data_IF_479101330300
#
_entry.id   IF_479101330300
#
_cell.length_a   1.000
_cell.length_b   1.000
_cell.length_c   1.000
_cell.angle_alpha   90.00
_cell.angle_beta   90.00
_cell.angle_gamma   90.00
#
_symmetry.space_group_name_H-M   'P 1'
#
loop_
_entity.id
_entity.type
_entity.pdbx_description
1 polymer ?
#
# COMPACT_ATOMS: atom_id res chain seq x y z
N UNK A 1 30.38 -4.34 -0.83
CA UNK A 1 29.15 -3.49 -1.40
C UNK A 1 28.43 -3.24 -0.73
N UNK A 2 27.79 -2.50 -1.08
CA UNK A 2 26.93 -1.05 -0.77
C UNK A 2 25.21 -0.74 -1.14
N UNK A 3 24.32 -0.46 -0.27
CA UNK A 3 23.20 -0.20 -1.01
C UNK A 3 22.83 1.10 -0.02
N UNK A 4 21.23 1.72 -0.78
CA UNK A 4 21.26 2.82 -0.49
C UNK A 4 19.53 2.46 -0.76
N UNK A 5 19.06 3.18 0.34
CA UNK A 5 17.36 2.64 0.12
C UNK A 5 16.59 4.54 0.74
N UNK A 6 15.84 4.88 -0.49
CA UNK A 6 15.73 6.19 0.23
C UNK A 6 14.15 6.90 -0.28
N UNK A 7 13.41 7.24 0.88
CA UNK A 7 12.38 7.31 0.65
C UNK A 7 12.00 9.14 1.61
N UNK A 8 10.68 9.43 1.47
CA UNK A 8 10.41 10.99 2.20
C UNK A 8 10.55 10.73 3.43
N UNK A 9 10.01 9.62 4.18
CA UNK A 9 9.70 9.21 5.94
C UNK A 9 10.32 8.57 5.84
N UNK A 10 10.63 8.16 7.41
CA UNK A 10 11.02 7.11 7.89
C UNK A 10 10.09 5.39 7.65
N UNK A 11 8.75 6.05 8.01
CA UNK A 11 7.84 5.38 8.50
C UNK A 11 7.69 4.57 7.28
N UNK A 12 7.41 5.02 6.41
CA UNK A 12 8.14 4.11 4.61
C UNK A 12 8.69 3.39 4.62
N UNK A 13 10.11 3.11 5.29
CA UNK A 13 10.81 2.24 5.03
C UNK A 13 11.05 1.21 6.24
N UNK A 14 10.62 1.36 7.40
CA UNK A 14 10.50 0.72 8.54
C UNK A 14 9.00 -0.07 8.22
N UNK A 15 8.05 0.56 8.00
CA UNK A 15 6.51 0.18 7.57
C UNK A 15 7.08 -1.14 6.80
N UNK A 16 7.54 -1.20 5.39
CA UNK A 16 7.60 -1.29 4.18
C UNK A 16 8.73 -2.29 3.44
N UNK A 17 10.13 -1.89 3.91
CA UNK A 17 11.12 -1.99 3.27
C UNK A 17 12.40 -2.79 4.53
N UNK A 18 11.74 -2.99 5.81
CA UNK A 18 12.55 -3.84 6.42
C UNK A 18 13.11 -5.39 5.40
N UNK A 19 12.00 -6.18 5.23
CA UNK A 19 12.55 -7.22 4.66
C UNK A 19 13.52 -6.97 3.62
N UNK A 20 13.23 -5.93 3.03
CA UNK A 20 14.44 -5.50 1.44
C UNK A 20 16.04 -5.21 1.88
N UNK A 21 15.63 -4.50 3.09
CA UNK A 21 16.83 -4.32 4.05
C UNK A 21 18.01 -5.10 4.46
N UNK A 22 16.91 -6.35 5.30
CA UNK A 22 17.99 -7.13 5.33
C UNK A 22 18.28 -8.18 4.77
N UNK A 23 17.84 -8.29 3.29
CA UNK A 23 17.77 -9.42 2.29
C UNK A 23 19.23 -9.09 2.08
N UNK A 24 19.85 -7.49 1.63
CA UNK A 24 21.34 -6.89 1.24
C UNK A 24 21.95 -6.77 2.85
N UNK A 25 21.81 -7.27 3.97
CA UNK A 25 22.42 -7.21 5.34
C UNK A 25 23.21 -8.13 4.80
N UNK A 26 22.13 -9.61 5.06
CA UNK A 26 22.71 -10.74 4.78
C UNK A 26 23.21 -11.48 4.10
N UNK A 27 23.44 -10.48 2.99
CA UNK A 27 24.81 -10.78 1.84
C UNK A 27 25.95 -10.10 2.16
N UNK A 28 25.70 -9.27 3.14
CA UNK A 28 27.02 -8.93 3.40
C UNK A 28 27.19 -7.59 3.11
N UNK A 29 26.06 -6.79 2.66
CA UNK A 29 26.15 -5.58 1.95
C UNK A 29 26.21 -4.41 3.05
N UNK A 30 26.89 -3.17 3.12
CA UNK A 30 26.53 -2.08 3.89
C UNK A 30 25.45 -1.79 3.75
N UNK A 31 23.94 -1.60 4.42
CA UNK A 31 22.90 -0.71 3.85
C UNK A 31 22.76 0.39 4.36
N UNK A 32 22.53 1.23 3.82
CA UNK A 32 22.54 3.12 3.88
C UNK A 32 20.69 3.55 3.89
N UNK A 33 20.69 4.27 4.57
CA UNK A 33 18.78 5.10 4.54
C UNK A 33 19.59 6.06 4.52
N UNK A 34 18.47 7.23 3.35
CA UNK A 34 18.48 8.33 3.48
C UNK A 34 16.74 8.82 3.48
N UNK A 35 16.07 9.02 4.61
CA UNK A 35 14.93 9.62 4.81
C UNK A 35 15.19 11.03 5.53
N UNK A 36 13.41 11.23 6.09
CA UNK A 36 13.79 12.06 7.36
C UNK A 36 13.45 11.52 8.37
N UNK A 37 13.67 12.44 9.32
CA UNK A 37 14.04 11.62 10.56
C UNK A 37 13.21 10.66 10.99
N UNK A 38 13.72 9.91 12.26
CA UNK A 38 13.01 8.94 13.10
C UNK A 38 14.48 7.88 13.34
N UNK A 39 13.59 6.92 13.95
CA UNK A 39 14.96 5.87 14.60
C UNK A 39 14.91 4.70 13.48
N UNK A 40 16.57 4.76 13.40
CA UNK A 40 17.12 3.80 12.70
C UNK A 40 16.75 2.11 12.73
N UNK A 41 15.95 1.48 11.34
CA UNK A 41 16.27 0.35 12.17
C UNK A 41 17.39 -0.25 11.94
N UNK A 42 17.14 -1.62 12.70
CA UNK A 42 18.40 -2.79 12.99
C UNK A 42 19.23 -3.41 11.73
N UNK A 43 18.37 -3.52 10.68
CA UNK A 43 19.20 -3.85 9.54
C UNK A 43 19.51 -2.68 8.77
N UNK A 44 19.93 -1.12 9.02
CA UNK A 44 20.81 -0.41 8.31
C UNK A 44 21.80 0.24 9.24
N UNK A 45 22.65 0.50 8.72
CA UNK A 45 24.03 0.51 8.96
C UNK A 45 24.35 2.22 9.19
N UNK A 46 23.64 3.16 8.48
CA UNK A 46 23.90 4.73 8.02
C UNK A 46 22.29 5.50 7.73
N UNK A 47 22.31 5.64 8.46
CA UNK A 47 20.93 6.96 8.83
C UNK A 47 21.37 8.36 8.01
N UNK A 48 21.48 8.69 7.29
CA UNK A 48 21.60 10.04 6.73
C UNK A 48 20.28 10.73 6.27
N UNK A 49 19.73 11.54 7.46
CA UNK A 49 18.44 12.42 7.74
C UNK A 49 18.64 13.58 6.47
N UNK A 50 17.44 13.29 5.77
CA UNK A 50 17.19 14.42 4.31
C UNK A 50 15.95 14.78 4.41
N UNK A 51 15.80 16.03 4.44
CA UNK A 51 14.89 16.90 4.88
C UNK A 51 13.42 16.84 3.56
N UNK A 52 13.03 15.73 2.91
CA UNK A 52 12.58 15.75 2.10
C UNK A 52 10.86 16.38 1.88
N UNK A 53 10.33 17.27 1.50
CA UNK A 53 9.01 17.55 1.44
C UNK A 53 8.51 17.10 0.57
N UNK A 54 6.80 16.57 1.20
CA UNK A 54 6.11 16.11 0.06
C UNK A 54 5.44 16.85 -1.24
N UNK A 55 5.59 17.92 -0.57
CA UNK A 55 5.09 18.97 -1.90
C UNK A 55 6.32 19.24 -3.00
N UNK A 56 6.25 18.87 -4.13
CA UNK A 56 7.86 18.91 -5.00
C UNK A 56 7.68 20.30 -5.26
N UNK A 57 7.06 21.65 -5.29
CA UNK A 57 7.06 23.33 -5.13
C UNK A 57 7.91 23.73 -4.16
N UNK A 58 8.03 22.84 -2.90
CA UNK A 58 8.86 23.63 -1.89
C UNK A 58 10.33 23.91 -2.32
N UNK A 59 10.90 24.93 -1.92
CA UNK A 59 12.58 24.93 -1.58
C UNK A 59 13.00 24.48 -1.39
N UNK A 60 12.84 23.85 0.01
CA UNK A 60 13.46 22.72 0.63
C UNK A 60 13.91 21.59 -0.10
N UNK A 61 13.21 21.22 -1.18
CA UNK A 61 13.92 20.24 -2.01
C UNK A 61 15.03 20.07 -2.37
N UNK A 62 15.78 21.76 -3.02
CA UNK A 62 16.78 22.13 -3.26
C UNK A 62 18.11 21.81 -2.59
N UNK A 63 17.60 21.75 -1.35
CA UNK A 63 18.86 21.24 0.56
C UNK A 63 18.94 20.17 0.17
N UNK A 64 17.74 19.31 0.04
CA UNK A 64 17.48 17.99 0.12
C UNK A 64 18.04 17.33 -0.93
N UNK A 65 17.73 17.85 -2.47
CA UNK A 65 18.57 17.36 -3.80
C UNK A 65 20.36 17.76 -3.27
N UNK A 66 20.79 18.34 -2.82
CA UNK A 66 21.88 18.55 -2.89
C UNK A 66 23.07 17.79 -1.66
N UNK A 67 21.85 17.62 -0.49
CA UNK A 67 22.13 17.04 0.73
C UNK A 67 23.06 15.26 0.22
N UNK A 68 21.39 14.85 -0.74
CA UNK A 68 21.62 13.25 -1.04
C UNK A 68 22.53 12.88 -2.25
N UNK A 69 22.48 13.98 -3.13
CA UNK A 69 23.87 14.39 -4.06
C UNK A 69 25.11 14.19 -3.62
N UNK A 70 25.77 14.77 -2.64
CA UNK A 70 27.04 14.65 -1.37
C UNK A 70 27.05 13.16 -1.13
N UNK A 71 25.27 12.89 -0.38
CA UNK A 71 26.22 11.33 0.08
C UNK A 71 25.85 10.21 -0.98
N UNK A 72 25.31 10.24 -2.18
CA UNK A 72 25.53 9.27 -2.90
C UNK A 72 27.30 9.43 -3.89
N UNK A 73 27.72 11.10 -3.84
CA UNK A 73 28.81 10.48 -4.35
C UNK A 73 30.05 10.64 -3.20
N UNK A 74 29.59 10.69 -1.94
CA UNK A 74 30.91 10.47 -0.98
C UNK A 74 30.53 8.75 -0.64
N UNK A 75 30.06 7.91 -0.95
CA UNK A 75 29.45 6.49 -0.43
C UNK A 75 30.30 5.47 -1.79
N UNK A 76 29.64 6.21 -2.74
CA UNK A 76 30.01 5.18 -3.84
C UNK A 76 29.25 3.86 -4.34
N UNK A 77 27.49 3.60 -4.15
CA UNK A 77 26.54 2.56 -4.01
C UNK A 77 26.35 1.69 -5.31
N UNK A 78 26.65 0.92 -4.89
CA UNK A 78 26.25 -0.32 -5.78
C UNK A 78 24.99 -0.36 -6.21
N UNK A 79 24.41 -0.36 -5.64
CA UNK A 79 22.26 -0.32 -5.94
C UNK A 79 22.04 1.28 -5.08
N UNK A 80 20.83 1.78 -5.39
CA UNK A 80 20.11 2.70 -4.98
C UNK A 80 18.97 2.17 -5.05
N UNK A 81 18.11 2.14 -4.35
CA UNK A 81 16.55 1.76 -3.94
C UNK A 81 15.72 3.07 -3.52
N UNK A 82 15.01 4.00 -4.36
CA UNK A 82 13.71 4.91 -4.37
C UNK A 82 12.61 4.82 -4.20
N UNK A 83 11.84 5.06 -3.35
CA UNK A 83 10.57 5.25 -3.22
C UNK A 83 9.98 6.26 -2.58
N UNK A 84 9.00 6.58 -2.63
CA UNK A 84 7.94 7.82 -2.47
C UNK A 84 8.03 8.65 -3.42
N UNK A 85 7.25 9.24 -3.94
CA UNK A 85 7.21 10.76 -5.12
C UNK A 85 8.41 11.30 -5.26
N UNK A 86 8.39 12.29 -4.62
CA UNK A 86 9.24 13.39 -4.38
C UNK A 86 10.91 12.62 -3.97
N UNK A 87 10.94 11.81 -2.75
CA UNK A 87 12.30 11.49 -2.91
C UNK A 87 13.08 10.89 -4.05
N UNK A 88 12.27 9.91 -4.60
CA UNK A 88 12.25 9.29 -5.53
C UNK A 88 12.53 10.49 -6.95
N UNK A 89 12.37 11.50 -7.64
CA UNK A 89 12.70 12.11 -8.57
C UNK A 89 13.87 12.95 -7.85
N UNK A 90 13.87 13.43 -6.82
CA UNK A 90 15.49 13.71 -6.44
C UNK A 90 16.49 12.92 -6.24
N UNK A 91 16.04 11.71 -5.86
CA UNK A 91 17.09 10.51 -5.88
C UNK A 91 18.02 10.16 -7.25
N UNK A 92 16.99 9.67 -8.52
CA UNK A 92 16.99 9.66 -9.67
C UNK A 92 17.78 10.43 -10.50
N UNK A 93 17.66 11.54 -10.08
CA UNK A 93 18.79 13.53 -10.52
C UNK A 93 19.70 13.28 -9.93
N UNK A 94 19.88 13.11 -8.91
CA UNK A 94 21.32 13.28 -7.78
C UNK A 94 22.00 11.90 -8.41
N UNK A 95 21.47 10.96 -8.15
CA UNK A 95 22.24 9.85 -9.10
C UNK A 95 22.95 9.11 -10.08
N UNK A 96 22.71 10.14 -11.11
CA UNK A 96 22.71 10.87 -12.68
C UNK A 96 24.49 9.79 -12.63
N UNK A 97 25.29 10.63 -12.24
CA UNK A 97 26.55 10.30 -12.57
C UNK A 97 27.05 9.24 -11.61
N UNK A 98 26.60 8.75 -10.21
CA UNK A 98 26.91 7.37 -9.87
C UNK A 98 26.81 6.49 -10.92
N UNK A 99 25.44 6.74 -11.50
CA UNK A 99 24.73 5.41 -12.41
C UNK A 99 25.32 5.12 -13.66
N UNK A 100 26.32 6.17 -13.76
CA UNK A 100 27.28 6.11 -15.76
C UNK A 100 28.68 5.39 -14.97
N UNK A 101 29.01 5.46 -13.78
CA UNK A 101 30.37 4.69 -13.29
C UNK A 101 29.89 3.16 -12.65
N UNK A 102 28.39 2.84 -13.07
CA UNK A 102 27.97 1.38 -12.41
C UNK A 102 26.71 1.56 -11.37
N UNK A 103 26.79 1.96 -10.82
CA UNK A 103 25.59 2.12 -10.29
C UNK A 103 24.12 1.64 -10.87
N UNK A 104 23.39 1.04 -10.18
CA UNK A 104 22.38 1.00 -10.49
C UNK A 104 20.65 1.21 -9.64
N UNK A 105 19.93 1.75 -10.23
CA UNK A 105 18.86 2.94 -9.59
C UNK A 105 18.02 1.93 -10.41
N UNK A 106 17.30 1.35 -9.19
CA UNK A 106 16.05 0.84 -8.96
C UNK A 106 14.50 1.88 -8.25
N UNK A 107 13.85 1.90 -9.00
CA UNK A 107 12.51 3.12 -8.20
C UNK A 107 11.31 2.08 -8.09
N UNK A 108 11.43 1.89 -6.81
CA UNK A 108 9.84 1.29 -6.80
C UNK A 108 8.36 2.20 -6.48
N UNK A 109 7.58 2.56 -7.98
CA UNK A 109 6.11 3.56 -7.64
C UNK A 109 4.91 2.78 -6.68
N UNK A 110 5.17 3.23 -5.84
CA UNK A 110 3.73 2.53 -4.86
C UNK A 110 2.64 3.70 -5.54
N UNK A 111 2.27 3.73 -6.71
CA UNK A 111 0.93 4.14 -7.08
C UNK A 111 1.52 5.59 -7.75
N UNK A 112 1.23 5.47 -9.06
CA UNK A 112 1.66 6.76 -9.97
C UNK A 112 0.28 7.53 -9.65
N UNK A 113 0.85 9.00 -9.76
CA UNK A 113 -0.38 9.99 -9.50
C UNK A 113 -1.23 9.94 -10.96
N UNK A 114 -0.80 9.78 -12.10
CA UNK A 114 -1.64 9.47 -12.92
C UNK A 114 -2.09 8.66 -13.24
N UNK A 115 -3.21 8.34 -13.13
CA UNK A 115 -4.07 7.16 -13.36
C UNK A 115 -5.44 7.25 -13.22
N UNK A 116 -6.75 6.02 -13.80
CA UNK A 116 -8.00 6.26 -14.60
C UNK A 116 -8.81 7.19 -13.25
N UNK A 117 -9.16 8.36 -13.86
CA UNK A 117 -9.78 9.45 -13.19
C UNK A 117 -8.86 10.70 -12.42
N UNK A 118 -7.76 10.59 -12.78
CA UNK A 118 -6.92 11.39 -12.08
C UNK A 118 -7.51 12.82 -13.08
N UNK A 119 -7.45 14.66 -12.21
CA UNK A 119 -7.63 15.12 -13.19
C UNK A 119 -6.38 15.14 -13.92
N UNK A 120 -6.46 15.78 -15.59
CA UNK A 120 -6.27 15.48 -16.77
C UNK A 120 -5.25 16.75 -16.74
N UNK A 121 -5.30 17.99 -16.34
CA UNK A 121 -3.61 18.34 -16.26
C UNK A 121 -2.28 18.52 -15.43
N UNK A 122 -2.94 17.44 -13.87
CA UNK A 122 -1.84 17.03 -13.05
C UNK A 122 -1.37 15.75 -13.48
N UNK A 123 -2.35 15.00 -14.33
CA UNK A 123 -2.02 13.22 -14.85
C UNK A 123 -1.02 13.72 -16.02
N UNK A 124 -1.32 14.80 -16.68
CA UNK A 124 0.08 15.05 -18.09
C UNK A 124 0.95 15.13 -17.43
N UNK A 125 1.42 15.97 -16.57
CA UNK A 125 2.53 16.80 -16.02
C UNK A 125 3.15 15.30 -15.17
N UNK A 126 2.71 14.74 -14.08
CA UNK A 126 3.10 13.71 -13.35
C UNK A 126 3.63 12.33 -14.56
N UNK A 127 2.76 12.67 -15.47
CA UNK A 127 3.35 11.08 -16.33
C UNK A 127 4.53 11.81 -17.19
N UNK A 128 4.59 12.98 -17.60
CA UNK A 128 5.36 13.70 -18.18
C UNK A 128 7.34 13.91 -17.53
N UNK A 129 7.07 14.11 -16.30
CA UNK A 129 7.80 13.99 -15.03
C UNK A 129 8.44 12.61 -14.95
N UNK A 130 7.53 11.39 -14.99
CA UNK A 130 7.85 9.79 -15.04
C UNK A 130 8.29 9.38 -16.15
N UNK A 131 7.99 9.48 -16.86
CA UNK A 131 8.64 9.17 -18.71
C UNK A 131 9.77 9.70 -18.91
N UNK A 132 9.77 11.19 -18.59
CA UNK A 132 11.89 11.68 -18.87
C UNK A 132 12.22 10.75 -17.34
N UNK A 133 12.13 11.05 -16.41
CA UNK A 133 13.10 10.18 -14.91
C UNK A 133 13.11 8.60 -15.55
N UNK A 134 12.53 7.99 -16.20
CA UNK A 134 12.58 6.48 -16.51
C UNK A 134 13.75 6.41 -17.60
N UNK A 135 14.55 7.31 -18.04
CA UNK A 135 15.78 6.88 -18.54
C UNK A 135 16.70 7.31 -17.85
N UNK A 136 16.19 7.63 -16.45
CA UNK A 136 17.50 7.69 -15.56
C UNK A 136 17.34 6.63 -14.28
N UNK A 137 16.40 5.71 -14.70
CA UNK A 137 16.30 4.88 -13.62
C UNK A 137 16.41 3.64 -14.66
N UNK A 138 17.51 2.69 -13.78
CA UNK A 138 17.90 1.34 -13.99
C UNK A 138 16.57 0.13 -14.41
N UNK A 139 16.21 0.61 -13.12
CA UNK A 139 15.11 -0.95 -13.16
C UNK A 139 13.67 -0.59 -12.70
N UNK A 140 12.34 -0.42 -12.89
CA UNK A 140 11.48 0.23 -12.71
C UNK A 140 10.24 -1.10 -11.95
N UNK A 141 10.03 -0.76 -10.91
CA UNK A 141 8.80 -1.83 -10.12
C UNK A 141 7.49 -0.86 -9.77
N UNK A 142 6.92 -1.95 -10.54
CA UNK A 142 4.89 -1.20 -10.09
C UNK A 142 4.19 -2.15 -9.04
N UNK A 143 3.45 -1.90 -8.16
CA UNK A 143 2.90 -2.88 -7.58
C UNK A 143 1.26 -3.03 -8.22
N UNK A 144 0.88 -2.79 -9.45
CA UNK A 144 -0.46 -2.94 -9.85
C UNK A 144 -0.29 -2.99 -11.37
N UNK A 145 -1.03 -3.53 -11.76
CA UNK A 145 -1.42 -4.00 -13.26
C UNK A 145 -1.60 -2.59 -14.53
N UNK A 146 -2.38 -1.49 -13.39
CA UNK A 146 -2.45 -0.40 -14.05
C UNK A 146 -1.49 0.62 -14.40
N UNK A 147 -0.85 0.95 -13.54
CA UNK A 147 1.01 1.44 -12.89
C UNK A 147 1.26 0.79 -14.20
N UNK A 148 1.61 -1.11 -14.15
CA UNK A 148 2.55 -1.81 -15.03
C UNK A 148 1.75 -1.52 -16.64
N UNK A 149 0.39 -1.32 -17.25
CA UNK A 149 0.45 -1.14 -18.20
C UNK A 149 0.83 0.06 -19.02
N UNK A 150 0.65 1.28 -17.20
CA UNK A 150 1.09 2.06 -18.57
C UNK A 150 2.40 2.43 -18.84
N UNK A 151 3.67 1.95 -18.33
CA UNK A 151 4.78 1.62 -18.79
C UNK A 151 5.03 1.83 -20.30
N UNK A 152 4.43 1.16 -20.64
CA UNK A 152 4.42 0.37 -22.49
C UNK A 152 3.33 1.39 -22.85
N UNK A 153 2.67 1.91 -22.39
CA UNK A 153 1.45 2.68 -22.95
C UNK A 153 2.19 4.10 -22.81
N UNK A 154 2.94 5.23 -22.74
CA UNK A 154 3.49 5.57 -22.35
C UNK A 154 5.00 5.73 -22.89
N UNK A 155 5.21 4.97 -23.22
CA UNK A 155 6.74 4.74 -23.66
C UNK A 155 7.53 5.03 -22.71
N UNK A 156 7.98 4.65 -21.42
CA UNK A 156 9.03 4.49 -20.45
C UNK A 156 9.68 3.83 -21.05
N UNK A 157 11.08 4.00 -20.15
CA UNK A 157 12.44 3.20 -20.96
C UNK A 157 13.26 3.26 -19.44
N UNK A 158 13.34 2.37 -19.15
CA UNK A 158 14.10 2.28 -17.81
C UNK A 158 15.16 1.22 -18.48
N UNK A 159 16.22 0.82 -17.82
CA UNK A 159 17.25 0.81 -18.75
C UNK A 159 17.30 -0.78 -18.62
N UNK A 160 17.21 -1.37 -17.78
CA UNK A 160 17.15 -2.77 -17.61
C UNK A 160 15.80 -3.74 -17.44
N UNK A 161 14.62 -2.34 -17.32
CA UNK A 161 13.45 -3.17 -17.66
C UNK A 161 12.43 -2.87 -16.67
N UNK A 162 11.04 -2.84 -16.60
CA UNK A 162 9.96 -2.53 -15.70
C UNK A 162 9.42 -4.30 -15.09
N UNK A 163 9.42 -3.86 -14.39
CA UNK A 163 8.59 -5.41 -13.53
C UNK A 163 7.53 -5.26 -12.54
N UNK A 164 6.62 -6.24 -12.38
CA UNK A 164 5.26 -5.65 -11.25
C UNK A 164 5.52 -6.36 -9.95
N UNK A 165 5.32 -6.50 -9.08
CA UNK A 165 5.23 -7.22 -8.18
C UNK A 165 4.33 -6.94 -7.17
N UNK A 166 3.49 -7.98 -6.12
CA UNK A 166 2.42 -8.18 -5.45
C UNK A 166 2.69 -7.26 -4.55
N UNK A 167 3.29 -6.10 -4.67
CA UNK A 167 3.45 -5.28 -3.14
C UNK A 167 4.81 -5.45 -2.35
N UNK A 168 4.45 -5.37 -1.27
CA UNK A 168 5.54 -5.40 -0.20
C UNK A 168 5.08 -6.57 0.37
N UNK A 169 4.12 -7.06 0.64
CA UNK A 169 3.80 -8.18 1.12
C UNK A 169 2.92 -8.19 2.58
N UNK A 170 2.50 -9.36 3.14
CA UNK A 170 1.37 -9.69 3.77
C UNK A 170 2.09 -10.40 4.72
N UNK A 171 2.33 -10.43 6.20
CA UNK A 171 2.39 -11.79 7.02
C UNK A 171 1.78 -12.89 7.18
N UNK A 172 1.58 -13.49 6.63
CA UNK A 172 0.08 -14.84 6.49
C UNK A 172 0.85 -15.72 7.87
N UNK A 173 1.75 -15.81 8.66
CA UNK A 173 1.77 -16.27 9.89
C UNK A 173 0.62 -15.13 10.68
N UNK A 174 0.70 -13.92 10.52
CA UNK A 174 0.00 -12.87 11.81
C UNK A 174 -1.48 -12.75 10.66
N UNK A 175 -1.35 -12.90 9.35
CA UNK A 175 -3.29 -12.61 9.15
C UNK A 175 -3.35 -14.11 8.62
N UNK A 176 -4.22 -15.17 9.02
CA UNK A 176 -5.11 -16.04 9.28
C UNK A 176 -5.87 -16.33 9.32
N UNK A 177 -7.00 -17.35 8.89
CA UNK A 177 -8.03 -17.48 8.94
C UNK A 177 -8.15 -18.27 10.93
N UNK A 178 -8.78 -17.51 11.41
CA UNK A 178 -9.25 -17.95 13.17
C UNK A 178 -10.21 -18.89 13.38
N UNK A 179 -9.97 -19.41 14.65
CA UNK A 179 -11.05 -20.18 15.41
C UNK A 179 -12.37 -19.61 15.61
N UNK A 180 -13.70 -20.38 16.04
CA UNK A 180 -14.70 -19.66 16.29
C UNK A 180 -14.84 -19.37 17.94
N UNK A 181 -13.91 -19.52 18.29
CA UNK A 181 -13.52 -19.18 19.93
C UNK A 181 -12.63 -18.28 19.80
N UNK A 182 -11.65 -17.93 18.70
CA UNK A 182 -11.27 -17.03 18.53
C UNK A 182 -12.24 -15.93 18.89
N UNK A 183 -12.75 -15.96 17.31
CA UNK A 183 -14.05 -14.81 16.96
C UNK A 183 -14.96 -14.38 18.12
N UNK A 184 -15.69 -15.39 19.21
CA UNK A 184 -16.17 -15.36 20.13
C UNK A 184 -15.45 -14.42 21.20
N UNK A 185 -14.14 -14.62 21.71
CA UNK A 185 -13.39 -13.75 22.14
C UNK A 185 -12.95 -12.37 22.24
N UNK A 186 -13.11 -12.13 21.00
CA UNK A 186 -12.54 -10.86 20.17
C UNK A 186 -13.90 -10.19 20.51
N UNK A 187 -14.49 -10.69 19.70
CA UNK A 187 -15.86 -10.01 19.92
C UNK A 187 -16.88 -9.44 20.91
N UNK A 188 -16.63 -10.56 22.64
CA UNK A 188 -16.29 -10.16 23.80
C UNK A 188 -16.06 -9.30 24.16
N UNK A 189 -14.33 -9.07 24.06
CA UNK A 189 -13.38 -8.21 24.69
C UNK A 189 -14.02 -6.51 23.63
N UNK A 190 -14.19 -6.73 22.58
CA UNK A 190 -14.84 -5.46 22.29
C UNK A 190 -16.16 -5.52 22.10
N UNK A 191 -17.08 -5.97 23.08
CA UNK A 191 -18.21 -5.62 22.97
C UNK A 191 -19.30 -5.80 21.83
N UNK A 192 -18.86 -6.52 21.40
CA UNK A 192 -19.37 -6.38 19.89
C UNK A 192 -20.45 -7.95 19.91
N UNK A 193 -21.86 -8.08 19.62
CA UNK A 193 -22.95 -8.76 19.92
C UNK A 193 -22.09 -9.58 19.14
N UNK A 194 -22.58 -11.20 19.78
CA UNK A 194 -22.71 -12.65 18.89
C UNK A 194 -23.33 -12.41 17.22
N UNK A 195 -24.53 -11.76 17.42
CA UNK A 195 -25.24 -11.42 16.45
C UNK A 195 -25.19 -10.48 15.42
N UNK A 196 -24.18 -9.17 15.57
CA UNK A 196 -23.91 -8.44 14.98
C UNK A 196 -23.04 -8.89 13.61
N UNK A 197 -23.57 -8.48 12.37
CA UNK A 197 -23.20 -7.98 11.44
C UNK A 197 -21.62 -7.00 11.15
N UNK A 198 -20.75 -7.29 11.25
CA UNK A 198 -19.74 -6.37 11.31
C UNK A 198 -19.21 -6.29 9.95
N UNK A 199 -18.80 -4.74 10.00
CA UNK A 199 -18.10 -4.24 8.85
C UNK A 199 -16.56 -3.72 9.28
N UNK A 200 -15.64 -3.93 8.34
CA UNK A 200 -14.38 -3.44 8.75
C UNK A 200 -14.05 -2.78 7.82
N UNK A 201 -12.90 -1.50 8.52
CA UNK A 201 -12.35 -0.62 7.27
C UNK A 201 -10.84 -0.15 8.09
N UNK A 202 -10.06 -0.34 8.06
CA UNK A 202 -9.18 0.13 8.81
C UNK A 202 -8.21 0.79 7.65
N UNK A 203 -8.01 2.55 8.20
CA UNK A 203 -7.69 3.42 6.99
C UNK A 203 -7.57 4.35 7.94
N UNK A 204 -6.41 5.83 7.68
CA UNK A 204 -6.27 6.53 7.65
C UNK A 204 -7.64 7.37 7.94
N UNK A 205 -8.40 8.36 8.42
CA UNK A 205 -9.85 9.48 8.75
C UNK A 205 -9.05 10.62 7.27
N UNK A 206 -9.29 10.34 6.44
CA UNK A 206 -8.80 11.32 5.04
C UNK A 206 -9.95 11.58 3.98
N UNK A 207 -9.62 12.68 3.00
CA UNK A 207 -10.64 12.31 2.09
C UNK A 207 -10.48 11.24 0.70
N UNK A 208 -8.91 11.14 1.10
CA UNK A 208 -9.15 9.57 -0.12
C UNK A 208 -9.49 8.61 0.12
N UNK A 209 -9.45 7.95 1.58
CA UNK A 209 -10.21 7.04 1.85
C UNK A 209 -11.75 6.67 2.21
N UNK A 210 -12.01 8.01 2.43
CA UNK A 210 -13.76 8.09 2.40
C UNK A 210 -15.08 7.38 2.72
N UNK A 211 -14.44 7.37 4.43
CA UNK A 211 -15.12 6.79 5.05
C UNK A 211 -16.31 6.96 5.01
N UNK A 212 -16.97 8.63 4.46
CA UNK A 212 -18.09 9.13 4.77
C UNK A 212 -19.09 8.60 3.79
N UNK A 213 -18.44 7.97 2.76
CA UNK A 213 -19.41 6.84 1.75
C UNK A 213 -20.03 5.40 2.50
N UNK A 214 -19.45 5.26 2.93
CA UNK A 214 -19.43 3.94 4.05
C UNK A 214 -20.41 4.34 5.16
N UNK A 215 -20.36 5.11 6.24
CA UNK A 215 -21.20 5.70 6.68
C UNK A 215 -22.37 6.22 6.01
N UNK A 216 -22.87 6.55 4.68
CA UNK A 216 -24.04 6.73 3.74
C UNK A 216 -24.80 5.03 3.55
N UNK A 217 -23.94 3.85 3.25
CA UNK A 217 -24.07 3.08 3.06
C UNK A 217 -24.87 1.99 4.35
N UNK A 218 -24.06 2.38 5.66
CA UNK A 218 -24.71 2.01 7.12
C UNK A 218 -26.05 2.72 7.10
N UNK A 219 -26.52 4.14 6.79
CA UNK A 219 -27.24 4.55 6.80
C UNK A 219 -28.55 4.05 6.22
N UNK A 220 -28.72 3.52 4.41
CA UNK A 220 -28.84 3.26 4.16
C UNK A 220 -29.74 1.33 4.17
N UNK A 221 -28.73 0.88 4.97
CA UNK A 221 -29.06 -0.43 5.85
C UNK A 221 -29.45 -0.76 7.37
N UNK A 222 -29.32 0.71 7.82
CA UNK A 222 -29.50 0.25 9.40
C UNK A 222 -31.16 -0.29 9.67
N UNK A 223 -32.16 0.04 8.35
CA UNK A 223 -33.81 -1.00 8.90
C UNK A 223 -33.44 -2.00 8.55
N UNK A 224 -32.68 -2.55 7.53
CA UNK A 224 -32.48 -3.82 6.70
C UNK A 224 -31.65 -4.63 7.43
N UNK A 225 -30.88 -4.07 8.33
CA UNK A 225 -30.15 -4.91 8.89
C UNK A 225 -29.61 -4.28 10.39
N UNK A 226 -30.72 -4.60 11.27
CA UNK A 226 -30.93 -4.14 12.50
C UNK A 226 -29.81 -4.08 13.44
N UNK A 227 -28.61 -5.23 13.42
CA UNK A 227 -27.40 -5.45 13.94
C UNK A 227 -26.73 -5.18 13.22
N UNK A 228 -26.42 -4.13 11.79
CA UNK A 228 -25.04 -3.94 12.00
C UNK A 228 -24.04 -3.30 12.67
N UNK A 229 -23.15 -3.37 12.07
CA UNK A 229 -21.79 -2.29 12.96
C UNK A 229 -20.57 -2.66 11.95
N UNK A 230 -20.10 -0.84 11.77
CA UNK A 230 -18.93 -0.89 10.90
C UNK A 230 -17.86 -0.09 11.99
N UNK A 231 -17.17 -1.15 11.79
CA UNK A 231 -16.05 -0.88 12.77
C UNK A 231 -14.14 -0.17 11.66
N UNK A 232 -14.23 0.98 12.37
CA UNK A 232 -13.38 2.07 11.57
C UNK A 232 -12.53 2.06 12.70
N UNK A 233 -11.23 1.12 12.49
CA UNK A 233 -9.83 1.46 12.94
C UNK A 233 -8.87 2.62 12.13
N UNK A 234 -8.21 3.74 12.94
CA UNK A 234 -7.65 4.38 12.49
C UNK A 234 -7.82 5.88 12.56
N UNK A 235 -6.85 6.69 12.56
CA UNK A 235 -7.22 8.22 13.22
C UNK A 235 -6.84 9.36 11.71
N UNK A 236 -7.15 10.57 12.04
CA UNK A 236 -6.81 10.76 11.23
C UNK A 236 -7.83 12.74 11.22
N UNK A 237 -7.83 13.95 9.87
CA UNK A 237 -8.05 14.94 10.40
C UNK A 237 -9.67 15.22 10.20
N UNK A 238 -10.31 14.03 9.50
CA UNK A 238 -11.62 13.99 9.23
C UNK A 238 -11.87 13.40 10.14
N UNK A 239 -11.61 12.61 11.30
CA UNK A 239 -12.52 12.27 13.31
C UNK A 239 -14.23 12.80 13.45
N UNK A 240 -13.63 14.14 13.20
CA UNK A 240 -15.04 14.82 14.11
C UNK A 240 -15.84 15.15 13.22
N UNK A 241 -15.80 15.56 11.78
CA UNK A 241 -16.69 15.50 10.18
C UNK A 241 -17.44 14.25 10.15
N UNK A 242 -16.33 12.82 10.32
CA UNK A 242 -17.17 11.71 10.37
C UNK A 242 -18.03 10.97 11.64
N UNK A 243 -18.29 11.45 12.54
CA UNK A 243 -18.31 11.71 14.15
C UNK A 243 -19.81 12.58 13.63
N UNK A 244 -20.03 13.94 13.20
CA UNK A 244 -21.20 14.56 13.17
C UNK A 244 -21.59 13.80 12.20
N UNK A 245 -21.00 13.38 10.88
CA UNK A 245 -22.02 12.77 9.55
C UNK A 245 -22.90 11.61 10.01
N UNK A 246 -21.98 11.20 11.43
CA UNK A 246 -22.71 9.68 11.76
C UNK A 246 -23.77 10.28 12.85
N UNK A 247 -23.98 11.27 13.51
CA UNK A 247 -25.08 11.52 14.31
C UNK A 247 -26.14 12.24 13.02
N UNK A 248 -25.40 13.06 12.01
CA UNK A 248 -26.65 13.60 11.59
C UNK A 248 -27.68 12.19 10.93
N UNK A 249 -27.29 11.55 10.03
CA UNK A 249 -27.45 10.34 9.73
C UNK A 249 -28.31 9.17 10.32
N UNK A 250 -28.35 9.48 11.89
CA UNK A 250 -28.72 8.68 13.34
C UNK A 250 -28.22 7.53 12.94
N UNK A 251 -26.75 7.11 12.78
CA UNK A 251 -26.39 5.65 12.97
C UNK A 251 -25.39 5.77 13.79
N UNK A 252 -24.89 7.04 15.28
CA UNK A 252 -24.07 6.54 15.62
C UNK A 252 -23.63 5.45 16.38
N UNK A 253 -25.01 4.51 16.76
CA UNK A 253 -24.74 3.52 17.70
C UNK A 253 -24.20 2.29 16.66
N UNK A 254 -24.34 2.53 15.60
CA UNK A 254 -24.37 1.35 14.07
C UNK A 254 -22.53 1.68 13.86
N UNK A 255 -21.23 2.33 14.60
CA UNK A 255 -20.34 3.21 14.03
C UNK A 255 -19.54 3.11 14.49
N UNK A 256 -18.29 2.44 15.02
CA UNK A 256 -17.13 2.70 15.86
C UNK A 256 -16.08 3.51 15.14
N UNK A 257 -15.44 4.21 15.73
CA UNK A 257 -14.39 5.20 15.39
C UNK A 257 -13.34 4.48 16.60
N UNK A 258 -12.14 3.80 16.03
CA UNK A 258 -11.38 3.13 17.46
C UNK A 258 -9.93 3.03 17.43
N UNK A 259 -9.79 4.36 17.23
CA UNK A 259 -8.39 5.15 17.15
C UNK A 259 -7.46 4.13 16.38
N UNK A 260 -6.26 4.64 16.49
CA UNK A 260 -5.03 3.41 15.94
C UNK A 260 -5.16 2.23 16.42
N UNK A 261 -5.15 1.15 16.38
CA UNK A 261 -4.65 -0.14 16.46
C UNK A 261 -3.54 -1.09 16.18
N UNK A 262 -3.16 -1.44 16.91
CA UNK A 262 -1.87 -2.46 16.54
C UNK A 262 -2.45 -4.43 16.27
N UNK A 263 -3.37 -4.32 16.83
CA UNK A 263 -3.94 -5.86 17.00
C UNK A 263 -4.97 -5.93 15.78
N UNK A 264 -4.81 -6.01 14.25
CA UNK A 264 -5.19 -5.55 13.22
C UNK A 264 -5.79 -6.93 12.98
N UNK A 265 -4.99 -7.94 13.00
CA UNK A 265 -5.11 -9.62 12.83
C UNK A 265 -6.31 -10.16 13.85
N UNK A 266 -6.18 -9.93 14.78
CA UNK A 266 -7.28 -10.64 15.71
C UNK A 266 -8.49 -9.52 15.69
N UNK A 267 -8.76 -8.15 15.32
CA UNK A 267 -9.93 -7.58 15.30
C UNK A 267 -10.77 -7.80 13.62
N UNK A 268 -9.82 -8.44 12.59
CA UNK A 268 -10.34 -9.20 11.48
C UNK A 268 -11.29 -10.50 12.08
N UNK A 269 -10.81 -10.83 12.85
CA UNK A 269 -11.51 -12.02 13.24
C UNK A 269 -12.91 -11.83 13.72
N UNK A 270 -13.13 -10.66 14.06
CA UNK A 270 -14.61 -9.72 14.71
C UNK A 270 -15.34 -10.01 13.68
N UNK A 271 -14.99 -9.42 12.22
CA UNK A 271 -15.33 -9.17 11.14
C UNK A 271 -16.44 -9.88 10.74
N UNK A 272 -17.05 -9.94 9.64
CA UNK A 272 -18.26 -10.09 8.46
C UNK A 272 -17.65 -10.48 7.38
N UNK A 273 -17.28 -8.81 6.80
CA UNK A 273 -17.03 -8.21 5.44
C UNK A 273 -15.81 -7.40 5.68
N UNK A 274 -14.81 -7.66 5.03
CA UNK A 274 -13.64 -5.87 4.79
C UNK A 274 -14.42 -5.55 4.08
N UNK A 275 -14.49 -3.88 4.24
CA UNK A 275 -14.70 -3.05 3.14
C UNK A 275 -13.97 -2.47 2.82
N UNK A 276 -13.91 -1.50 1.42
CA UNK A 276 -12.94 0.02 1.87
C UNK A 276 -14.07 0.75 0.39
N UNK A 277 -14.14 2.00 0.84
CA UNK A 277 -14.43 2.94 0.25
C UNK A 277 -13.31 3.90 -0.65
N UNK A 278 -12.36 3.91 -0.38
CA UNK A 278 -11.32 4.06 -1.33
C UNK A 278 -11.22 4.97 -2.25
N UNK A 279 -10.54 6.37 -2.58
CA UNK A 279 -10.79 7.42 -4.17
C UNK A 279 -9.70 6.62 -5.31
N UNK A 280 -8.22 6.06 -4.18
CA UNK A 280 -7.32 5.66 -4.98
C UNK A 280 -6.40 4.95 -3.89
N UNK A 281 -5.72 4.05 -4.39
CA UNK A 281 -5.21 2.84 -3.69
C UNK A 281 -4.21 2.47 -4.80
N UNK A 282 -2.71 1.97 -4.59
CA UNK A 282 -1.76 1.63 -5.33
C UNK A 282 -2.18 0.20 -5.66
N UNK A 283 -2.13 -0.63 -4.16
CA UNK A 283 -2.74 -2.01 -3.98
C UNK A 283 -4.18 -2.02 -2.57
N UNK A 284 -3.70 -1.29 -2.02
CA UNK A 284 -5.07 -1.67 -0.64
C UNK A 284 -4.53 -2.94 0.23
N UNK A 285 -3.15 -2.99 1.06
CA UNK A 285 -3.24 -3.85 1.97
C UNK A 285 -3.91 -4.72 3.03
N UNK A 286 -4.29 -3.67 3.54
CA UNK A 286 -5.94 -3.81 4.26
C UNK A 286 -7.04 -4.78 3.75
N UNK A 287 -7.04 -4.96 2.64
CA UNK A 287 -7.80 -5.49 2.11
C UNK A 287 -7.33 -7.14 2.23
N UNK A 288 -5.86 -7.04 1.67
CA UNK A 288 -4.94 -8.56 1.35
C UNK A 288 -5.23 -8.52 2.86
N UNK A 289 -4.25 -8.33 3.67
CA UNK A 289 -4.64 -9.00 5.03
C UNK A 289 -6.17 -9.43 5.43
N UNK A 290 -7.34 -8.71 5.27
CA UNK A 290 -8.56 -9.04 5.60
C UNK A 290 -8.99 -10.63 4.67
N UNK A 291 -8.68 -10.44 3.34
CA UNK A 291 -8.68 -11.90 2.55
C UNK A 291 -7.71 -13.07 2.93
N UNK A 292 -6.61 -12.75 3.80
CA UNK A 292 -5.79 -13.87 4.20
C UNK A 292 -6.41 -14.58 5.72
N UNK A 293 -7.20 -13.55 6.19
CA UNK A 293 -8.17 -13.76 7.33
C UNK A 293 -8.95 -14.82 7.40
N UNK A 294 -9.63 -14.31 5.93
CA UNK A 294 -10.84 -15.61 5.33
C UNK A 294 -12.05 -14.50 4.72
N UNK A 295 -12.13 -13.21 5.26
CA UNK A 295 -13.26 -12.24 4.63
C UNK A 295 -13.37 -12.33 3.35
N UNK A 296 -14.62 -11.92 3.19
CA UNK A 296 -14.99 -11.23 1.64
C UNK A 296 -14.77 -9.71 1.92
N UNK A 297 -14.53 -9.11 0.60
CA UNK A 297 -14.27 -8.26 0.17
C UNK A 297 -15.76 -7.66 -0.38
N UNK A 298 -16.16 -5.84 0.26
CA UNK A 298 -16.66 -5.01 -0.50
C UNK A 298 -16.08 -3.50 -1.53
N UNK A 299 -15.39 -3.85 -2.40
CA UNK A 299 -14.82 -2.30 -2.48
C UNK A 299 -14.83 -1.45 -3.23
N UNK A 300 -14.49 -0.41 -3.36
CA UNK A 300 -14.84 0.48 -4.71
C UNK A 300 -13.74 -0.32 -5.87
N UNK A 301 -14.03 -0.02 -7.14
CA UNK A 301 -13.78 -0.31 -8.03
C UNK A 301 -12.63 0.60 -8.50
N UNK A 302 -11.35 0.27 -8.32
CA UNK A 302 -10.25 1.53 -8.41
C UNK A 302 -8.85 0.83 -8.89
N UNK A 303 -8.21 1.15 -9.53
CA UNK A 303 -6.69 0.57 -8.96
C UNK A 303 -5.83 -0.12 -7.85
N UNK A 304 -5.27 -0.72 -8.22
CA UNK A 304 -5.42 -1.95 -6.71
C UNK A 304 -6.45 -2.44 -5.98
N UNK A 305 -7.02 -2.35 -6.12
CA UNK A 305 -8.25 -2.76 -5.72
C UNK A 305 -8.65 -4.16 -6.32
N UNK A 306 -9.22 -3.71 -7.57
CA UNK A 306 -9.72 -4.67 -8.62
C UNK A 306 -8.29 -5.18 -9.29
N UNK A 307 -7.06 -5.19 -8.56
CA UNK A 307 -5.76 -6.29 -8.72
C UNK A 307 -5.90 -7.50 -7.58
N UNK A 308 -6.83 -7.18 -6.72
CA UNK A 308 -6.98 -7.95 -5.73
C UNK A 308 -7.87 -8.38 -5.71
N UNK A 309 -9.24 -7.60 -5.40
CA UNK A 309 -10.50 -8.64 -5.63
C UNK A 309 -11.13 -8.84 -6.84
N UNK A 310 -11.22 -10.41 -6.85
CA UNK A 310 -11.83 -11.25 -7.90
C UNK A 310 -13.59 -10.85 -7.90
N UNK A 311 -14.48 -9.80 -8.67
CA UNK A 311 -15.83 -9.44 -8.65
C UNK A 311 -16.35 -10.69 -9.01
N UNK A 312 -17.56 -10.39 -7.87
CA UNK A 312 -18.80 -11.60 -7.52
C UNK A 312 -18.10 -13.21 -7.09
N UNK A 313 -16.19 -12.88 -7.09
CA UNK A 313 -15.48 -14.85 -6.75
C UNK A 313 -15.09 -14.31 -5.00
N UNK A 314 -14.14 -13.14 -4.87
CA UNK A 314 -13.98 -13.05 -3.51
C UNK A 314 -14.11 -11.85 -3.01
N UNK A 315 -15.34 -11.07 -3.46
CA UNK A 315 -16.04 -10.06 -3.25
C UNK A 315 -16.47 -9.08 -3.96
N UNK A 316 -16.73 -8.00 -4.13
CA UNK A 316 -18.13 -7.25 -4.86
C UNK A 316 -16.79 -5.67 -5.03
N UNK A 317 -16.98 -5.43 -6.65
CA UNK A 317 -16.41 -3.81 -6.71
C UNK A 317 -17.51 -2.96 -7.37
N UNK A 318 -17.76 -1.73 -6.01
CA UNK A 318 -18.48 -1.12 -6.88
C UNK A 318 -18.38 0.52 -7.12
N UNK A 319 -19.14 0.99 -8.17
CA UNK A 319 -18.52 2.20 -8.44
C UNK A 319 -17.48 3.35 -7.29
N UNK A 320 -16.48 3.99 -7.54
CA UNK A 320 -16.52 4.99 -6.28
C UNK A 320 -17.01 5.84 -6.09
N UNK A 321 -17.87 6.80 -4.78
CA UNK A 321 -18.88 7.19 -3.98
C UNK A 321 -20.24 6.99 -4.72
N UNK A 322 -20.48 5.80 -4.31
CA UNK A 322 -21.98 4.85 -4.98
C UNK A 322 -22.07 4.20 -3.41
N UNK A 323 -22.47 4.83 -2.67
CA UNK A 323 -23.36 4.04 -1.29
C UNK A 323 -24.19 3.52 -1.45
N UNK A 324 -25.01 3.52 -2.34
CA UNK A 324 -26.77 2.84 -2.78
C UNK A 324 -25.89 1.60 -3.05
N UNK A 325 -25.00 1.14 -4.39
CA UNK A 325 -24.31 -0.19 -4.54
C UNK A 325 -23.65 -0.78 -3.74
N UNK A 326 -22.68 0.24 -2.79
CA UNK A 326 -21.91 -0.51 -1.69
C UNK A 326 -23.21 -1.21 -0.62
N UNK A 327 -24.16 -0.66 -0.31
CA UNK A 327 -25.54 -0.92 0.27
C UNK A 327 -26.03 -2.43 -0.27
N UNK A 328 -25.99 -2.26 -1.40
CA UNK A 328 -27.03 -3.84 -2.24
C UNK A 328 -25.94 -4.45 -1.81
N UNK A 329 -24.44 -4.75 -2.25
CA UNK A 329 -23.43 -6.29 -2.27
C UNK A 329 -23.62 -6.14 -1.02
N UNK A 330 -23.70 -5.23 0.11
CA UNK A 330 -23.46 -5.66 1.66
C UNK A 330 -24.16 -6.26 1.95
N UNK A 331 -26.27 -5.92 1.46
CA UNK A 331 -27.21 -6.61 2.12
C UNK A 331 -27.04 -7.60 1.23
N UNK A 332 -26.62 -7.85 0.29
CA UNK A 332 -26.70 -9.48 -0.42
C UNK A 332 -25.62 -10.05 0.12
N UNK A 333 -24.55 -9.88 0.94
CA UNK A 333 -23.84 -10.90 1.43
C UNK A 333 -24.26 -10.55 3.52
N UNK A 334 -25.13 -10.21 3.80
CA UNK A 334 -25.57 -9.95 5.12
C UNK A 334 -26.84 -11.41 4.82
N UNK A 335 -27.70 -11.69 4.00
CA UNK A 335 -28.76 -12.34 3.64
C UNK A 335 -28.09 -13.39 3.44
N UNK A 336 -26.97 -14.09 2.68
CA UNK A 336 -26.40 -15.32 2.62
C UNK A 336 -24.78 -15.53 3.23
N UNK A 337 -25.08 -15.97 4.66
CA UNK A 337 -24.15 -16.35 5.44
C UNK A 337 -22.92 -18.09 4.38
N UNK A 338 -23.47 -18.41 3.61
CA UNK A 338 -22.89 -19.47 2.42
C UNK A 338 -22.20 -18.71 1.39
N UNK A 339 -22.84 -17.78 1.05
CA UNK A 339 -21.93 -16.72 -0.35
C UNK A 339 -20.53 -16.18 0.55
N UNK A 340 -21.16 -15.40 1.98
CA UNK A 340 -19.85 -14.78 2.95
C UNK A 340 -18.39 -15.58 3.07
N UNK A 341 -18.82 -17.43 3.56
CA UNK A 341 -18.00 -18.63 3.35
C UNK A 341 -17.46 -18.52 1.97
N UNK A 342 -18.21 -18.84 1.30
CA UNK A 342 -17.50 -19.06 -0.31
C UNK A 342 -16.55 -18.25 -0.23
N UNK A 343 -17.20 -17.08 -0.61
CA UNK A 343 -16.01 -15.85 -0.98
C UNK A 343 -14.79 -15.64 -0.20
N UNK A 344 -15.39 -15.92 1.31
CA UNK A 344 -13.96 -15.72 2.17
C UNK A 344 -12.95 -17.07 1.89
N UNK A 345 -13.65 -18.13 1.33
CA UNK A 345 -12.34 -19.02 0.97
C UNK A 345 -11.91 -18.68 -0.19
N UNK A 346 -12.60 -18.72 -1.04
CA UNK A 346 -11.46 -18.00 -2.48
C UNK A 346 -10.73 -16.96 -2.13
N UNK A 347 -10.84 -16.18 -1.54
CA UNK A 347 -10.25 -14.48 -0.66
C UNK A 347 -8.89 -14.89 -0.34
N UNK A 348 -9.05 -16.48 0.83
CA UNK A 348 -7.57 -16.89 1.02
C UNK A 348 -6.62 -17.57 0.05
N UNK A 349 -7.19 -18.03 -1.51
CA UNK A 349 -6.71 -18.22 -2.29
C UNK A 349 -6.28 -17.23 -3.02
N UNK A 350 -6.89 -16.57 -3.16
CA UNK A 350 -6.62 -15.82 -4.10
C UNK A 350 -5.45 -14.38 -3.91
N UNK A 351 -5.44 -14.50 -2.06
CA UNK A 351 -4.83 -13.85 -1.56
C UNK A 351 -2.84 -14.04 -1.42
N UNK A 352 -2.70 -15.61 -1.69
CA UNK A 352 -1.98 -15.92 -1.67
C UNK A 352 -0.32 -15.06 -2.72
N UNK A 353 -0.99 -14.45 -3.54
CA UNK A 353 0.62 -14.35 -4.20
C UNK A 353 1.03 -12.73 -3.58
N UNK A 354 0.34 -12.39 -2.60
CA UNK A 354 -0.09 -11.06 -1.71
C UNK A 354 1.11 -11.44 -0.30
N UNK A 355 1.00 -12.88 -0.06
CA UNK A 355 2.16 -12.78 1.13
C UNK A 355 3.57 -12.41 1.38
N UNK A 356 3.98 -12.16 2.54
CA UNK A 356 5.15 -11.74 2.97
C UNK A 356 6.36 -12.47 1.65
N UNK A 357 6.38 -14.13 1.89
CA UNK A 357 7.29 -14.72 1.22
C UNK A 357 7.12 -14.59 -0.34
N UNK A 358 6.13 -14.62 -0.47
CA UNK A 358 5.87 -14.64 -1.96
C UNK A 358 6.06 -12.86 -2.97
N UNK A 359 5.92 -12.54 -2.02
CA UNK A 359 5.73 -10.70 -2.70
C UNK A 359 7.39 -10.32 -2.43
N UNK A 360 8.21 -10.68 -1.38
CA UNK A 360 9.82 -11.08 -1.08
C UNK A 360 10.45 -11.55 -2.23
N UNK A 361 10.18 -12.99 -2.30
CA UNK A 361 10.98 -13.78 -3.52
C UNK A 361 11.03 -13.10 -5.20
N UNK A 362 9.52 -12.32 -5.63
CA UNK A 362 9.83 -11.80 -6.55
C UNK A 362 10.53 -10.60 -6.44
N UNK A 363 10.57 -9.85 -5.58
CA UNK A 363 11.25 -8.55 -5.51
C UNK A 363 13.10 -9.18 -5.27
N UNK A 364 13.27 -10.42 -4.72
CA UNK A 364 14.52 -10.32 -4.68
C UNK A 364 15.03 -11.00 -5.55
N UNK A 365 14.21 -11.38 -6.64
CA UNK A 365 14.86 -12.06 -8.20
C UNK A 365 15.20 -10.74 -9.04
N UNK A 366 14.34 -9.70 -8.38
CA UNK A 366 14.99 -8.22 -9.71
C UNK A 366 15.93 -8.08 -9.07
N UNK A 367 16.71 -8.00 -7.69
CA UNK A 367 17.63 -7.29 -6.83
C UNK A 367 18.57 -8.24 -7.54
N UNK A 368 18.64 -9.91 -7.44
CA UNK A 368 19.72 -10.74 -8.22
C UNK A 368 20.06 -10.64 -9.63
N UNK A 369 19.29 -9.87 -10.37
CA UNK A 369 19.20 -9.16 -11.69
C UNK A 369 20.34 -8.07 -11.47
N UNK A 370 19.86 -7.35 -11.00
CA UNK A 370 20.61 -6.00 -10.73
C UNK A 370 21.66 -6.11 -10.29
N UNK A 371 22.39 -7.22 -9.84
CA UNK A 371 23.57 -7.52 -9.13
C UNK A 371 24.56 -8.31 -10.36
N UNK A 372 23.62 -9.58 -11.32
CA UNK A 372 24.24 -9.94 -12.17
C UNK A 372 24.86 -8.64 -13.48
N UNK A 373 23.98 -7.92 -13.35
CA UNK A 373 24.33 -7.04 -14.82
C UNK A 373 25.66 -6.34 -14.36
N UNK A 374 25.46 -5.80 -12.80
CA UNK A 374 26.90 -5.25 -12.76
C UNK A 374 28.42 -6.14 -12.57
N UNK A 375 28.23 -7.49 -12.13
CA UNK A 375 29.41 -7.94 -12.11
C UNK A 375 29.66 -8.45 -13.74
N UNK A 376 28.90 -8.35 -14.97
CA UNK A 376 28.98 -8.41 -16.42
C UNK A 376 29.59 -7.49 -16.62
N UNK A 377 29.17 -6.25 -16.18
CA UNK A 377 29.60 -4.76 -16.33
C UNK A 377 31.02 -4.74 -15.83
N UNK A 378 31.44 -5.22 -14.67
CA UNK A 378 32.75 -5.58 -14.29
C UNK A 378 34.10 -6.20 -15.12
N UNK A 379 33.55 -7.29 -15.32
CA UNK A 379 34.24 -8.25 -16.05
C UNK A 379 34.61 -7.72 -17.61
N UNK A 380 33.47 -6.87 -18.42
CA UNK A 380 33.85 -6.69 -19.74
C UNK A 380 34.75 -5.15 -19.82
N UNK A 381 35.59 -4.85 -19.34
CA UNK A 381 36.62 -4.19 -19.07
C UNK A 381 37.74 -4.47 -19.47
#
# INVERSE_FOLDING_TARGET
MKVLFTASVMGHLTGFHIPNMQYFKDRGFAVHIACGPGDTPACADRHFVIGFERSPFRLKNISAYRALKKVIRENEYDIIHCHTPVASVLTRLAARRARKHGTVVIYTAHGFHFYRGAPRLSAFVYRTVEKWLSRHTDILITINGEDYAAISRYGFRPKLGAYRVPGVGVDGARFHPHTAETRRAVREQNGISADAFVLIFAAEYNRNKNQAMLLRAVSLLKDSIPNILLLLPGEGPLQAEYQRLAAELSISQYVRLMGYRTDMDMLLAAADVAVSSSRREGLGINLVEAMLTGLPVVATRIRGHADIVQHGETGFLVPPDDAPAMAEKLLKLYRSPELRHEMGQKAISAAQPYRLENAQAETFRIYERALDMKTNRAGGK
#
